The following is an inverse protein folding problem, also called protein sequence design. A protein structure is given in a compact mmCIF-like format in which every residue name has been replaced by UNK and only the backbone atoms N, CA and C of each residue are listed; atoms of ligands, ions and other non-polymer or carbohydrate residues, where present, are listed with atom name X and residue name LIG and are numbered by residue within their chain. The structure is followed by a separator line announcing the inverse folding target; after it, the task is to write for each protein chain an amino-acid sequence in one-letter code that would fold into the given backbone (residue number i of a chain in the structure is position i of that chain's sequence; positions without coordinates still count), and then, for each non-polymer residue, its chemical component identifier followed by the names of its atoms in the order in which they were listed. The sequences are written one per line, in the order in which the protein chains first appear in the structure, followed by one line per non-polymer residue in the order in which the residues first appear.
data_IF_545825649078
#
_entry.id   IF_545825649078
#
_cell.length_a   1.000
_cell.length_b   1.000
_cell.length_c   1.000
_cell.angle_alpha   90.00
_cell.angle_beta   90.00
_cell.angle_gamma   90.00
#
_symmetry.space_group_name_H-M   'P 1'
#
loop_
_entity.id
_entity.type
_entity.pdbx_description
1 polymer ?
#
# COMPACT_ATOMS: atom_id res chain seq x y z
N UNK A 1 6.80 16.25 26.54
CA UNK A 1 5.94 14.84 25.44
C UNK A 1 7.11 14.09 25.62
N UNK A 2 7.01 12.53 26.63
CA UNK A 2 7.57 11.75 25.95
C UNK A 2 7.10 10.65 24.61
N UNK A 3 7.59 11.24 23.50
CA UNK A 3 6.92 10.51 22.03
C UNK A 3 7.79 8.44 22.43
N UNK A 4 6.95 7.87 23.36
CA UNK A 4 7.41 6.53 23.49
C UNK A 4 7.24 5.82 21.93
N UNK A 5 7.85 5.08 21.15
CA UNK A 5 7.94 4.76 20.09
C UNK A 5 6.90 3.24 20.56
N UNK A 6 5.46 3.62 20.43
CA UNK A 6 4.23 2.70 20.59
C UNK A 6 4.68 1.29 19.52
N UNK A 7 5.36 0.31 19.46
CA UNK A 7 5.25 -0.94 18.94
C UNK A 7 4.09 -1.47 18.46
N UNK A 8 3.08 -0.88 17.72
CA UNK A 8 1.31 -1.56 18.04
C UNK A 8 1.14 -3.07 18.61
N UNK A 9 2.51 -3.73 18.74
CA UNK A 9 2.68 -4.82 19.11
C UNK A 9 3.56 -5.33 20.52
N UNK A 10 3.20 -6.04 21.22
CA UNK A 10 4.68 -6.28 22.60
C UNK A 10 5.95 -6.59 21.64
N UNK A 11 6.63 -6.20 21.77
CA UNK A 11 8.01 -6.70 21.41
C UNK A 11 9.29 -6.82 22.17
N UNK A 12 9.67 -7.99 22.65
CA UNK A 12 10.89 -8.63 23.39
C UNK A 12 12.15 -8.10 22.55
N UNK A 13 12.69 -8.05 21.75
CA UNK A 13 13.88 -7.72 21.06
C UNK A 13 14.13 -6.59 20.01
N UNK A 14 15.00 -5.73 20.08
CA UNK A 14 14.95 -4.94 19.18
C UNK A 14 16.30 -5.36 18.43
N UNK A 15 16.64 -5.34 17.52
CA UNK A 15 17.62 -5.50 16.95
C UNK A 15 17.86 -4.32 15.73
N UNK A 16 19.30 -3.34 16.09
CA UNK A 16 19.65 -2.06 15.52
C UNK A 16 20.97 -2.48 14.64
N UNK A 17 20.91 -2.26 13.57
CA UNK A 17 22.06 -2.97 12.31
C UNK A 17 22.94 -1.72 12.20
N UNK A 18 23.97 -1.54 12.03
CA UNK A 18 25.14 -0.70 11.82
C UNK A 18 24.67 0.78 12.24
N UNK A 19 24.03 1.18 13.30
CA UNK A 19 23.57 2.75 13.56
C UNK A 19 23.48 3.15 15.13
N UNK A 20 24.77 2.95 15.54
CA UNK A 20 25.07 3.15 16.95
C UNK A 20 24.16 4.54 17.39
N UNK A 21 24.31 5.91 16.77
CA UNK A 21 22.89 6.37 17.71
C UNK A 21 21.74 6.49 17.63
N UNK A 22 20.88 5.48 17.00
CA UNK A 22 19.89 4.90 16.92
C UNK A 22 19.58 3.84 17.96
N UNK A 23 21.00 3.17 18.10
CA UNK A 23 20.72 2.39 19.15
C UNK A 23 20.62 2.33 21.03
N UNK A 24 21.49 3.93 21.38
CA UNK A 24 21.81 4.61 22.11
C UNK A 24 20.05 5.60 22.23
N UNK A 25 19.28 6.06 21.37
CA UNK A 25 18.15 6.58 21.27
C UNK A 25 17.56 5.52 21.54
N UNK A 26 16.83 4.60 21.14
CA UNK A 26 16.26 3.89 21.57
C UNK A 26 16.32 3.24 22.87
N UNK A 27 17.65 3.29 23.17
CA UNK A 27 17.90 2.67 24.82
C UNK A 27 17.70 3.21 25.75
N UNK A 28 17.27 4.25 25.32
CA UNK A 28 16.73 5.74 26.65
C UNK A 28 15.26 5.54 26.54
N UNK A 29 14.91 5.40 24.87
CA UNK A 29 13.40 5.69 24.44
C UNK A 29 12.39 4.79 24.93
N UNK A 30 13.19 2.97 24.97
CA UNK A 30 12.15 1.99 24.99
C UNK A 30 12.20 1.49 26.36
N UNK A 31 11.09 0.43 26.97
CA UNK A 31 11.01 0.29 28.20
C UNK A 31 12.03 -0.96 28.43
N UNK A 32 12.65 -1.11 29.87
CA UNK A 32 13.96 -1.86 30.69
C UNK A 32 13.66 -3.09 29.75
N UNK A 33 12.15 -3.66 29.65
CA UNK A 33 11.61 -5.27 29.17
C UNK A 33 11.98 -5.84 27.96
N UNK A 34 12.66 -4.73 27.54
CA UNK A 34 12.78 -4.78 25.72
C UNK A 34 14.04 -4.80 25.72
N UNK A 35 14.92 -6.48 25.48
CA UNK A 35 15.93 -6.25 24.91
C UNK A 35 16.69 -5.58 23.66
N UNK A 36 17.70 -4.95 23.63
CA UNK A 36 18.14 -4.31 22.81
C UNK A 36 19.42 -4.70 22.05
N UNK A 37 20.08 -5.21 20.63
CA UNK A 37 21.44 -6.02 20.59
C UNK A 37 21.74 -5.11 19.23
N UNK A 38 23.03 -4.40 19.47
CA UNK A 38 23.36 -3.40 18.25
C UNK A 38 24.25 -4.59 17.57
N UNK A 39 24.50 -4.69 16.22
CA UNK A 39 25.04 -5.62 15.44
C UNK A 39 25.80 -5.16 14.01
N UNK A 40 26.53 -5.44 13.62
CA UNK A 40 27.45 -4.80 12.43
C UNK A 40 26.42 -5.26 10.98
N UNK A 41 26.66 -4.82 10.18
CA UNK A 41 25.81 -5.20 8.97
C UNK A 41 27.27 -6.08 8.57
N UNK A 42 26.44 -6.95 7.50
CA UNK A 42 27.48 -8.20 6.99
C UNK A 42 28.31 -7.29 6.41
N UNK A 43 29.85 -7.47 5.25
CA UNK A 43 30.74 -7.32 4.51
C UNK A 43 29.75 -7.42 3.35
N UNK A 44 29.02 -8.44 2.84
CA UNK A 44 28.66 -8.32 1.59
C UNK A 44 27.43 -7.72 1.38
N UNK A 45 26.70 -6.68 2.40
CA UNK A 45 25.70 -5.92 2.03
C UNK A 45 26.24 -4.49 1.12
N UNK A 46 25.84 -4.46 0.25
CA UNK A 46 25.88 -3.38 -1.11
C UNK A 46 24.58 -3.00 -0.73
N UNK A 47 25.33 -1.31 -1.27
CA UNK A 47 24.26 -0.27 -1.17
C UNK A 47 23.37 -0.59 -2.63
N UNK A 48 22.12 -0.33 -2.13
CA UNK A 48 21.05 -0.09 -3.55
C UNK A 48 20.95 1.25 -4.08
N UNK A 49 21.18 1.10 -5.13
CA UNK A 49 20.92 2.65 -5.70
C UNK A 49 19.17 2.97 -5.89
N UNK A 50 18.85 4.11 -5.71
CA UNK A 50 16.98 4.64 -6.54
C UNK A 50 16.89 3.38 -7.83
N UNK A 51 17.55 3.27 -8.56
CA UNK A 51 17.47 2.90 -10.13
C UNK A 51 17.17 1.67 -9.37
N UNK A 52 17.69 0.54 -8.61
CA UNK A 52 17.68 -1.09 -8.23
C UNK A 52 16.58 -1.10 -7.47
N UNK A 53 16.60 -0.12 -7.07
CA UNK A 53 15.08 -0.36 -5.88
C UNK A 53 13.58 0.32 -6.64
N UNK A 54 13.85 0.62 -7.72
CA UNK A 54 12.60 0.64 -8.72
C UNK A 54 12.48 -0.69 -9.06
N UNK A 55 13.64 -1.06 -10.03
CA UNK A 55 13.24 -1.87 -10.68
C UNK A 55 13.15 -3.42 -9.67
N UNK A 56 13.33 -3.49 -8.41
CA UNK A 56 13.26 -4.70 -7.26
C UNK A 56 11.82 -4.63 -7.44
N UNK A 57 11.24 -3.48 -7.26
CA UNK A 57 9.72 -3.16 -6.88
C UNK A 57 8.98 -3.13 -8.19
N UNK A 58 9.36 -3.55 -9.36
CA UNK A 58 8.79 -3.63 -10.49
C UNK A 58 8.68 -5.46 -10.76
N UNK A 59 10.24 -5.88 -10.48
CA UNK A 59 9.94 -7.56 -10.09
C UNK A 59 9.30 -7.95 -9.53
N UNK A 60 8.95 -7.18 -8.25
CA UNK A 60 8.19 -8.02 -6.96
C UNK A 60 6.42 -8.12 -7.53
N UNK A 61 6.22 -6.83 -7.92
CA UNK A 61 4.81 -6.70 -8.79
C UNK A 61 4.61 -7.95 -9.93
N UNK A 62 5.47 -7.95 -10.61
CA UNK A 62 5.55 -8.80 -11.57
C UNK A 62 5.38 -10.41 -11.12
N UNK A 63 6.15 -10.80 -10.37
CA UNK A 63 6.18 -11.68 -9.67
C UNK A 63 4.60 -12.14 -8.69
N UNK A 64 4.15 -10.86 -8.60
CA UNK A 64 2.61 -11.32 -7.52
C UNK A 64 1.76 -11.72 -8.74
N UNK A 65 1.99 -11.41 -9.90
CA UNK A 65 0.16 -11.55 -11.16
C UNK A 65 1.82 -12.92 -11.68
N UNK A 66 2.27 -12.94 -12.14
CA UNK A 66 2.88 -14.14 -13.15
C UNK A 66 4.04 -15.01 -12.40
N UNK A 67 4.13 -14.92 -11.47
CA UNK A 67 4.86 -16.12 -10.29
C UNK A 67 6.38 -15.81 -10.57
N UNK A 68 6.89 -16.90 -10.08
CA UNK A 68 9.00 -16.60 -10.44
C UNK A 68 9.51 -18.17 -10.83
N UNK A 69 10.71 -17.91 -11.44
CA UNK A 69 10.81 -19.54 -12.02
C UNK A 69 10.63 -20.40 -11.63
N UNK A 70 9.91 -20.78 -9.93
CA UNK A 70 9.99 -21.92 -9.49
C UNK A 70 8.77 -22.66 -9.58
N UNK A 71 7.68 -21.50 -10.15
CA UNK A 71 6.28 -21.59 -9.86
C UNK A 71 5.61 -20.52 -10.33
N UNK A 72 4.97 -20.71 -12.00
CA UNK A 72 4.10 -19.32 -12.88
C UNK A 72 3.10 -19.26 -12.99
N UNK A 73 2.96 -18.31 -12.88
CA UNK A 73 0.79 -18.10 -12.50
C UNK A 73 0.66 -17.49 -14.09
N UNK A 74 -0.61 -17.28 -14.25
CA UNK A 74 -1.65 -17.26 -15.26
C UNK A 74 -2.80 -16.09 -15.09
N UNK A 75 -2.34 -15.29 -15.17
CA UNK A 75 -3.59 -13.77 -14.25
C UNK A 75 -4.62 -13.94 -15.36
N UNK A 76 -5.57 -13.30 -15.10
CA UNK A 76 -6.92 -13.18 -15.61
C UNK A 76 -7.30 -11.70 -16.25
N UNK A 77 -7.37 -11.62 -17.59
CA UNK A 77 -7.52 -10.28 -17.77
C UNK A 77 -9.39 -10.25 -18.16
N UNK A 78 -9.71 -9.06 -17.67
CA UNK A 78 -11.12 -9.01 -17.97
C UNK A 78 -12.24 -7.64 -17.54
N UNK A 79 -13.13 -7.65 -17.94
CA UNK A 79 -13.82 -5.57 -18.09
C UNK A 79 -14.78 -6.04 -16.77
N UNK A 80 -14.44 -4.68 -16.07
CA UNK A 80 -15.10 -4.55 -14.54
C UNK A 80 -15.94 -3.26 -15.14
N UNK A 81 -17.43 -3.16 -14.47
CA UNK A 81 -17.81 -1.95 -14.98
C UNK A 81 -17.61 -0.67 -13.73
N UNK A 82 -17.64 0.41 -13.87
CA UNK A 82 -17.50 1.61 -12.72
C UNK A 82 -18.35 1.08 -11.43
N UNK A 83 -20.08 0.66 -12.22
CA UNK A 83 -20.83 0.60 -11.29
C UNK A 83 -21.04 -0.89 -10.61
N UNK A 84 -20.29 -1.68 -10.26
CA UNK A 84 -20.44 -3.06 -9.85
C UNK A 84 -18.62 -2.97 -8.48
N UNK A 85 -17.98 -1.14 -8.30
CA UNK A 85 -16.75 -1.66 -7.69
C UNK A 85 -17.09 0.04 -6.97
N UNK A 86 -16.49 0.30 -5.87
CA UNK A 86 -16.32 1.39 -5.33
C UNK A 86 -15.04 1.71 -4.74
N UNK A 87 -14.35 2.78 -5.46
CA UNK A 87 -13.09 3.25 -5.23
C UNK A 87 -13.09 3.98 -4.33
N UNK A 88 -11.81 4.22 -3.58
CA UNK A 88 -11.16 4.99 -2.77
C UNK A 88 -10.07 5.12 -2.68
N UNK A 89 -10.03 6.43 -2.04
CA UNK A 89 -7.97 7.06 -1.76
C UNK A 89 -8.06 7.27 -0.49
N UNK A 90 -7.35 6.80 -0.24
CA UNK A 90 -6.81 7.22 1.84
C UNK A 90 -6.11 8.39 1.77
N UNK A 91 -6.24 9.84 2.64
CA UNK A 91 -6.06 10.85 2.30
C UNK A 91 -6.78 11.63 1.61
N UNK A 92 -7.09 12.62 1.88
CA UNK A 92 -7.75 14.14 1.48
C UNK A 92 -6.37 15.19 0.38
N UNK A 93 -6.83 15.68 -0.16
CA UNK A 93 -5.90 16.51 -0.38
C UNK A 93 -4.88 17.41 0.56
N UNK A 94 -4.26 18.13 0.72
CA UNK A 94 -3.47 19.22 1.74
C UNK A 94 -4.10 20.53 1.72
N UNK A 95 -5.35 20.86 2.28
CA UNK A 95 -6.10 21.85 2.64
C UNK A 95 -4.99 23.31 2.83
N UNK A 96 -4.52 23.89 2.32
CA UNK A 96 -3.96 25.53 3.02
C UNK A 96 -4.73 25.54 4.26
N UNK A 97 -3.42 26.52 5.10
CA UNK A 97 -4.09 26.33 6.70
C UNK A 97 -5.08 27.58 6.72
N UNK A 98 -5.05 28.45 6.01
CA UNK A 98 -6.57 29.15 5.79
C UNK A 98 -7.69 28.50 5.40
N UNK A 99 -7.77 27.63 4.97
CA UNK A 99 -8.92 26.94 4.71
C UNK A 99 -8.97 25.60 5.76
N UNK A 100 -8.63 25.21 6.62
CA UNK A 100 -9.05 24.78 8.00
C UNK A 100 -9.75 25.18 8.71
N UNK A 101 -11.18 24.13 9.36
CA UNK A 101 -12.24 24.80 9.83
C UNK A 101 -11.42 24.49 11.23
N UNK A 102 -12.20 25.36 12.14
CA UNK A 102 -11.79 25.34 13.51
C UNK A 102 -11.98 24.15 13.71
N UNK A 103 -11.03 23.75 14.20
CA UNK A 103 -10.76 22.39 15.26
C UNK A 103 -10.21 20.75 14.32
N UNK A 104 -10.09 21.12 13.26
CA UNK A 104 -9.11 20.12 12.17
C UNK A 104 -7.94 20.48 12.95
N UNK A 105 -7.24 19.08 12.91
CA UNK A 105 -5.61 19.22 12.64
C UNK A 105 -5.59 18.36 10.96
N UNK A 106 -4.36 18.67 10.85
CA UNK A 106 -3.91 18.19 9.52
C UNK A 106 -3.60 17.16 9.35
N UNK A 107 -3.14 16.18 10.60
CA UNK A 107 -3.84 14.74 10.55
C UNK A 107 -4.71 14.02 10.24
N UNK A 108 -5.86 14.33 10.64
CA UNK A 108 -7.42 14.19 10.29
C UNK A 108 -7.27 13.96 8.64
N UNK A 109 -6.86 14.68 8.33
CA UNK A 109 -7.40 14.64 6.43
C UNK A 109 -6.22 13.59 5.82
N UNK A 110 -5.00 13.25 6.49
CA UNK A 110 -4.15 11.99 6.03
C UNK A 110 -4.39 10.50 5.67
N UNK A 111 -5.91 10.51 6.95
CA UNK A 111 -6.22 9.35 7.19
C UNK A 111 -7.37 9.43 6.54
N UNK A 112 -7.80 10.37 5.87
CA UNK A 112 -9.47 10.23 5.60
C UNK A 112 -9.85 9.20 4.15
N UNK A 113 -10.85 8.56 4.54
CA UNK A 113 -10.59 8.28 2.92
C UNK A 113 -11.88 8.81 1.94
N UNK A 114 -11.78 8.91 0.60
CA UNK A 114 -12.22 10.02 -0.09
C UNK A 114 -12.68 9.13 -1.12
N UNK A 115 -14.18 8.72 -1.69
CA UNK A 115 -14.56 8.42 -2.88
C UNK A 115 -13.98 8.63 -3.86
N UNK A 116 -13.77 8.34 -4.71
CA UNK A 116 -13.38 8.39 -6.15
C UNK A 116 -14.13 7.83 -7.43
N UNK A 117 -14.43 8.67 -8.56
CA UNK A 117 -15.02 8.10 -9.61
C UNK A 117 -14.03 7.23 -10.69
N UNK A 118 -14.00 6.20 -10.93
CA UNK A 118 -12.83 6.16 -12.15
C UNK A 118 -12.96 6.76 -13.10
N UNK A 119 -11.31 6.97 -13.69
CA UNK A 119 -11.58 8.14 -14.52
C UNK A 119 -9.61 7.67 -14.87
N UNK A 120 -9.62 8.37 -16.51
CA UNK A 120 -8.26 7.88 -17.22
C UNK A 120 -6.75 7.92 -16.20
N UNK A 121 -6.29 8.66 -15.09
CA UNK A 121 -5.32 8.54 -14.52
C UNK A 121 -5.51 7.33 -13.68
N UNK A 122 -6.33 6.56 -13.38
CA UNK A 122 -6.32 4.70 -12.44
C UNK A 122 -5.59 4.01 -13.79
N UNK A 123 -5.84 4.45 -14.59
CA UNK A 123 -4.91 3.36 -15.92
C UNK A 123 -3.16 3.37 -15.36
N UNK A 124 -3.28 2.17 -15.54
CA UNK A 124 -1.39 1.44 -15.14
C UNK A 124 -1.45 1.43 -13.73
N UNK A 125 -2.80 1.68 -12.39
CA UNK A 125 -2.44 1.85 -11.31
C UNK A 125 -2.91 0.42 -10.70
N UNK A 126 -1.88 -0.06 -9.80
CA UNK A 126 -2.55 -1.09 -8.49
C UNK A 126 -4.21 -0.58 -7.91
N UNK A 127 -4.85 -1.37 -7.83
CA UNK A 127 -6.03 -1.21 -6.77
C UNK A 127 -5.82 -2.10 -5.59
N UNK A 128 -5.96 -2.33 -4.74
CA UNK A 128 -6.23 -2.95 -3.29
C UNK A 128 -7.64 -3.61 -3.08
N UNK A 129 -7.79 -4.62 -3.37
CA UNK A 129 -9.17 -5.50 -2.93
C UNK A 129 -9.48 -5.37 -1.55
N UNK A 130 -10.38 -4.24 -0.59
CA UNK A 130 -10.64 -4.45 0.28
C UNK A 130 -11.48 -6.04 0.91
N UNK A 131 -11.01 -6.61 1.52
CA UNK A 131 -12.10 -7.40 2.40
C UNK A 131 -13.37 -7.10 3.00
N UNK A 132 -14.00 -5.69 2.56
CA UNK A 132 -15.21 -5.18 3.48
C UNK A 132 -16.31 -5.78 2.91
N UNK A 133 -17.34 -5.93 3.23
CA UNK A 133 -18.12 -6.37 2.86
C UNK A 133 -19.30 -5.12 2.52
N UNK A 134 -19.44 -3.74 3.09
CA UNK A 134 -19.91 -2.88 2.82
C UNK A 134 -18.87 -1.12 2.94
N UNK A 135 -19.20 -0.25 2.38
CA UNK A 135 -18.92 0.89 2.67
C UNK A 135 -18.81 1.60 3.55
N UNK A 136 -19.62 0.68 4.62
CA UNK A 136 -19.89 1.74 6.20
C UNK A 136 -18.75 0.43 7.23
N UNK A 137 -17.94 -0.32 6.51
CA UNK A 137 -17.67 -0.82 7.47
C UNK A 137 -15.26 -0.15 7.53
N UNK A 138 -14.92 -0.47 8.92
CA UNK A 138 -14.17 0.23 8.98
C UNK A 138 -12.53 -0.07 7.47
N UNK A 139 -12.79 -0.01 6.49
CA UNK A 139 -12.40 0.23 5.63
C UNK A 139 -10.22 0.33 5.66
N UNK A 140 -10.27 1.24 6.72
CA UNK A 140 -8.77 1.44 7.41
C UNK A 140 -8.12 0.49 7.93
N UNK A 141 -8.92 -0.35 8.66
CA UNK A 141 -8.30 -1.37 9.92
C UNK A 141 -8.51 -2.76 8.76
N UNK A 142 -9.55 -2.77 7.70
CA UNK A 142 -9.61 -4.44 7.01
C UNK A 142 -8.54 -4.71 6.34
N UNK A 143 -8.44 -6.31 6.16
CA UNK A 143 -7.27 -6.36 5.35
C UNK A 143 -7.71 -6.60 3.99
N UNK A 144 -6.84 -6.95 3.15
CA UNK A 144 -7.01 -7.03 1.23
C UNK A 144 -7.19 -8.32 0.72
N UNK A 145 -7.58 -8.67 0.04
CA UNK A 145 -7.84 -9.66 -0.43
C UNK A 145 -6.44 -10.16 -1.07
N UNK A 146 -5.99 -8.57 -2.12
CA UNK A 146 -4.76 -8.72 -3.08
C UNK A 146 -5.05 -7.79 -3.69
N UNK A 147 -4.26 -7.64 -4.69
CA UNK A 147 -4.02 -6.34 -5.90
C UNK A 147 -4.51 -6.65 -7.59
N UNK A 148 -5.00 -5.91 -7.77
CA UNK A 148 -5.22 -5.68 -9.16
C UNK A 148 -4.71 -4.54 -9.62
N UNK A 149 -4.23 -4.93 -11.10
CA UNK A 149 -4.25 -4.10 -12.03
C UNK A 149 -5.04 -3.32 -13.13
N UNK A 150 -5.15 -2.02 -13.41
CA UNK A 150 -5.97 -1.24 -14.34
C UNK A 150 -4.89 -1.33 -15.53
N UNK A 151 -5.14 -2.23 -16.17
CA UNK A 151 -4.23 -2.30 -17.77
C UNK A 151 -5.01 -0.77 -18.67
N UNK A 152 -6.40 -0.90 -18.77
CA UNK A 152 -6.96 -0.08 -19.71
C UNK A 152 -8.54 0.92 -19.20
N UNK A 153 -8.52 2.34 -19.01
CA UNK A 153 -10.08 2.81 -18.69
C UNK A 153 -10.52 3.24 -19.78
N UNK A 154 -12.41 2.96 -19.76
CA UNK A 154 -13.04 2.99 -21.12
C UNK A 154 -14.03 4.42 -20.48
N UNK A 155 -13.65 5.29 -20.70
CA UNK A 155 -14.53 6.40 -20.02
C UNK A 155 -16.26 6.71 -20.15
N UNK A 156 -16.39 6.67 -21.80
CA UNK A 156 -17.76 6.63 -22.44
C UNK A 156 -18.33 5.16 -22.39
N UNK A 157 -18.09 4.05 -22.12
CA UNK A 157 -18.41 2.47 -21.98
C UNK A 157 -18.41 2.15 -20.09
N UNK A 158 -18.16 3.37 -19.37
CA UNK A 158 -18.23 3.05 -18.26
C UNK A 158 -17.49 1.81 -17.43
N UNK A 159 -16.13 1.40 -18.16
CA UNK A 159 -15.34 0.21 -17.75
C UNK A 159 -14.20 0.44 -17.27
N UNK A 160 -13.47 -0.71 -17.09
CA UNK A 160 -11.84 -0.52 -17.09
C UNK A 160 -11.78 -2.23 -17.24
N UNK A 161 -10.72 -2.35 -17.80
CA UNK A 161 -9.92 -3.73 -17.84
C UNK A 161 -8.82 -3.57 -16.62
N UNK A 162 -9.24 -4.78 -15.46
CA UNK A 162 -7.87 -5.47 -15.00
C UNK A 162 -7.53 -6.29 -15.04
N UNK A 163 -5.97 -6.29 -14.78
CA UNK A 163 -5.53 -7.85 -14.86
C UNK A 163 -5.28 -8.19 -13.06
N UNK A 164 -5.95 -9.57 -12.64
CA UNK A 164 -6.43 -10.09 -11.67
C UNK A 164 -5.45 -11.65 -11.51
N UNK A 165 -4.97 -11.56 -10.21
CA UNK A 165 -4.99 -13.08 -9.86
C UNK A 165 -5.70 -14.20 -10.43
N UNK A 166 -7.14 -13.71 -9.41
CA UNK A 166 -7.68 -14.97 -9.56
C UNK A 166 -9.02 -14.48 -11.07
N UNK A 167 -10.22 -15.35 -11.88
CA UNK A 167 -10.77 -14.82 -12.62
C UNK A 167 -12.03 -13.85 -11.60
N UNK A 168 -12.73 -13.57 -13.07
CA UNK A 168 -14.48 -12.79 -12.50
C UNK A 168 -15.20 -13.90 -12.04
N UNK A 169 -16.36 -13.73 -11.07
CA UNK A 169 -16.35 -12.43 -10.71
C UNK A 169 -15.54 -11.77 -9.86
N UNK A 170 -15.28 -9.93 -9.08
CA UNK A 170 -14.65 -10.18 -7.70
C UNK A 170 -15.07 -10.36 -7.16
N UNK A 171 -14.18 -11.53 -5.88
CA UNK A 171 -15.03 -11.54 -4.66
C UNK A 171 -15.18 -10.14 -3.41
N UNK A 172 -14.83 -9.35 -3.89
CA UNK A 172 -15.72 -8.44 -3.50
C UNK A 172 -15.49 -6.87 -4.06
N UNK A 173 -16.19 -5.93 -3.73
CA UNK A 173 -16.61 -4.11 -4.28
C UNK A 173 -15.52 -2.98 -4.28
N UNK A 174 -15.12 -2.83 -2.86
CA UNK A 174 -14.13 -2.28 -2.42
C UNK A 174 -12.94 -1.96 -2.88
N UNK A 175 -12.83 -1.18 -3.44
CA UNK A 175 -11.44 -0.78 -4.06
C UNK A 175 -10.40 0.36 -3.35
N UNK A 176 -9.17 -0.03 -2.87
CA UNK A 176 -8.16 0.93 -2.68
C UNK A 176 -7.32 1.57 -3.85
N UNK A 177 -7.35 3.11 -4.25
CA UNK A 177 -6.64 3.47 -5.15
C UNK A 177 -5.20 3.39 -4.60
N UNK A 178 -4.02 2.97 -5.25
CA UNK A 178 -2.77 3.07 -4.92
C UNK A 178 -2.36 4.37 -6.07
N UNK A 179 -0.91 4.56 -5.38
CA UNK A 179 0.16 5.97 -6.08
C UNK A 179 1.16 4.80 -6.53
N UNK A 180 0.68 3.39 -6.52
CA UNK A 180 1.82 2.62 -7.21
C UNK A 180 1.65 2.11 -8.41
N UNK A 181 2.25 2.07 -9.29
CA UNK A 181 2.16 2.03 -10.91
C UNK A 181 2.32 0.89 -11.84
N UNK A 182 2.23 0.10 -12.54
CA UNK A 182 2.87 -1.02 -13.01
C UNK A 182 2.19 -0.94 -14.55
N UNK A 183 3.02 -1.07 -15.23
CA UNK A 183 2.48 -1.03 -16.59
C UNK A 183 2.94 -2.30 -17.25
N UNK A 184 1.90 -3.69 -17.23
CA UNK A 184 1.79 -4.62 -17.96
C UNK A 184 2.37 -4.56 -19.44
N UNK A 185 3.86 -5.60 -19.80
CA UNK A 185 4.13 -5.36 -21.01
C UNK A 185 4.52 -7.06 -21.95
N UNK A 186 3.36 -7.82 -21.18
CA UNK A 186 3.46 -9.14 -21.57
C UNK A 186 1.90 -9.61 -22.42
#
# INVERSE_FOLDING_TARGET
MNGYINFGSQVDVVVVIDHERLYNELKRDLPEFVKIAHQPKSGGVEERSRALRIVGRRSKICSYFYGGTRQVYFPHSFQVRFDEVCIYKIGAPALPDSCMPLGMKAEDTRTKLVPIQPNAQMQHHLLALSLCESADDDILRTNVAGFLCVTEVWIERQTMTVLSPQPYPLPRKILLWTDITFMDVH
#
